data_IF_393197965995
#
_entry.id   IF_393197965995
#
_cell.length_a   1.000
_cell.length_b   1.000
_cell.length_c   1.000
_cell.angle_alpha   90.00
_cell.angle_beta   90.00
_cell.angle_gamma   90.00
#
_symmetry.space_group_name_H-M   'P 1'
#
loop_
_entity.id
_entity.type
_entity.pdbx_description
1 polymer ?
#
# COMPACT_ATOMS: atom_id res chain seq x y z
N UNK A 1 -55.04 21.97 -52.64
CA UNK A 1 -54.14 21.52 -54.02
C UNK A 1 -52.63 20.82 -52.52
N UNK A 2 -52.41 19.87 -52.93
CA UNK A 2 -51.38 19.62 -54.32
C UNK A 2 -50.16 19.59 -53.66
N UNK A 3 -49.07 18.49 -53.12
CA UNK A 3 -48.33 16.92 -53.28
C UNK A 3 -46.70 17.56 -53.82
N UNK A 4 -46.23 16.21 -53.23
CA UNK A 4 -45.10 15.71 -53.84
C UNK A 4 -44.45 14.95 -52.64
N UNK A 5 -44.93 13.55 -52.44
CA UNK A 5 -44.24 12.62 -53.07
C UNK A 5 -42.36 12.82 -52.97
N UNK A 6 -42.19 11.64 -52.89
CA UNK A 6 -40.31 11.17 -51.93
C UNK A 6 -40.51 10.16 -51.58
N UNK A 7 -40.80 9.16 -52.34
CA UNK A 7 -40.64 7.54 -51.61
C UNK A 7 -39.16 7.16 -51.66
N UNK A 8 -38.58 6.37 -50.55
CA UNK A 8 -37.54 5.61 -51.12
C UNK A 8 -37.14 4.59 -49.84
N UNK A 9 -37.22 3.79 -49.71
CA UNK A 9 -36.32 2.10 -49.90
C UNK A 9 -35.96 2.37 -48.42
N UNK A 10 -36.72 1.11 -47.62
CA UNK A 10 -36.48 0.51 -46.67
C UNK A 10 -34.80 -0.39 -46.81
N UNK A 11 -33.82 0.65 -46.56
CA UNK A 11 -32.86 -0.39 -46.32
C UNK A 11 -32.34 -1.09 -44.62
N UNK A 12 -32.58 -2.24 -44.77
CA UNK A 12 -32.31 -3.25 -43.26
C UNK A 12 -30.70 -2.52 -42.92
N UNK A 13 -30.80 -2.23 -42.43
CA UNK A 13 -29.43 -1.80 -41.53
C UNK A 13 -29.11 -2.84 -40.59
N UNK A 14 -28.91 -3.98 -40.90
CA UNK A 14 -28.21 -5.12 -40.50
C UNK A 14 -27.68 -4.34 -38.79
N UNK A 15 -28.01 -5.05 -37.43
CA UNK A 15 -27.02 -4.37 -36.77
C UNK A 15 -26.16 -5.36 -36.63
N UNK A 16 -24.61 -4.49 -36.84
CA UNK A 16 -23.49 -4.86 -36.43
C UNK A 16 -22.93 -4.37 -35.39
N UNK A 17 -22.81 -5.20 -34.38
CA UNK A 17 -22.24 -5.14 -32.69
C UNK A 17 -20.81 -4.47 -33.27
N UNK A 18 -20.58 -3.51 -32.88
CA UNK A 18 -19.26 -2.99 -32.68
C UNK A 18 -18.30 -4.13 -31.91
N UNK A 19 -17.51 -5.04 -32.54
CA UNK A 19 -16.78 -5.93 -31.69
C UNK A 19 -16.08 -5.04 -30.70
N UNK A 20 -16.57 -4.69 -29.44
CA UNK A 20 -15.64 -4.45 -28.74
C UNK A 20 -14.86 -5.24 -28.10
N UNK A 21 -13.86 -6.28 -28.00
CA UNK A 21 -13.04 -6.83 -28.05
C UNK A 21 -12.07 -5.73 -27.74
N UNK A 22 -12.30 -5.16 -26.13
CA UNK A 22 -11.02 -4.43 -26.08
C UNK A 22 -11.15 -5.03 -24.57
N UNK A 23 -11.10 -6.37 -24.35
CA UNK A 23 -10.78 -6.84 -23.39
C UNK A 23 -10.07 -8.27 -23.89
N UNK A 24 -8.85 -8.15 -24.85
CA UNK A 24 -7.76 -9.02 -24.68
C UNK A 24 -6.76 -8.26 -24.85
N UNK A 25 -5.83 -7.36 -24.18
CA UNK A 25 -4.47 -7.14 -24.07
C UNK A 25 -4.11 -7.35 -22.63
N UNK A 26 -3.61 -8.69 -23.36
CA UNK A 26 -2.06 -9.48 -22.67
C UNK A 26 -1.36 -8.17 -21.54
N UNK A 27 -1.34 -9.14 -20.26
CA UNK A 27 -0.04 -9.43 -19.36
C UNK A 27 0.79 -8.38 -19.56
N UNK A 28 0.86 -6.80 -19.25
CA UNK A 28 1.71 -5.99 -19.17
C UNK A 28 1.55 -6.25 -17.55
N UNK A 29 2.58 -6.61 -17.38
CA UNK A 29 3.29 -6.29 -15.42
C UNK A 29 3.36 -5.15 -15.18
N UNK A 30 2.12 -4.20 -15.05
CA UNK A 30 2.79 -2.70 -14.85
C UNK A 30 3.05 -2.95 -13.22
N UNK A 31 4.20 -2.86 -13.04
CA UNK A 31 4.62 -2.28 -11.82
C UNK A 31 3.51 -0.84 -11.07
N UNK A 32 2.82 -1.53 -10.25
CA UNK A 32 1.13 -0.51 -9.79
C UNK A 32 2.74 0.03 -8.46
N UNK A 33 3.01 1.67 -8.70
CA UNK A 33 3.54 2.31 -8.02
C UNK A 33 2.72 2.60 -7.01
N UNK A 34 2.21 1.84 -6.01
CA UNK A 34 1.34 2.33 -5.24
C UNK A 34 1.34 1.53 -3.87
N UNK A 35 0.85 1.09 -2.70
CA UNK A 35 0.65 0.74 -1.41
C UNK A 35 -0.55 -0.01 -1.40
N UNK A 36 -0.77 -1.31 -2.09
CA UNK A 36 -1.79 -1.73 -2.75
C UNK A 36 -2.83 -2.10 -1.22
N UNK A 37 -4.19 -3.00 -1.11
CA UNK A 37 -5.26 -3.01 -0.08
C UNK A 37 -4.34 -3.99 0.88
N UNK A 38 -4.66 -5.05 0.37
CA UNK A 38 -3.98 -6.09 0.31
C UNK A 38 -2.27 -6.07 1.62
N UNK A 39 -1.57 -5.04 0.88
CA UNK A 39 -0.42 -4.71 2.08
C UNK A 39 -0.88 -3.68 2.87
N UNK A 40 -1.60 -3.79 3.61
CA UNK A 40 -2.07 -2.86 4.30
C UNK A 40 -2.63 -3.58 5.51
N UNK A 41 -1.94 -3.32 6.71
CA UNK A 41 -2.40 -3.93 7.62
C UNK A 41 -4.07 -3.49 8.74
N UNK A 42 -4.99 -4.09 8.27
CA UNK A 42 -6.33 -3.60 8.76
C UNK A 42 -7.12 -5.13 9.76
N UNK A 43 -8.08 -4.38 10.52
CA UNK A 43 -9.18 -5.31 11.56
C UNK A 43 -8.45 -4.58 12.78
N UNK A 44 -9.53 -5.00 13.67
CA UNK A 44 -8.83 -4.52 14.97
C UNK A 44 -7.95 -5.53 15.55
N UNK A 45 -8.84 -7.09 15.41
CA UNK A 45 -8.05 -8.22 16.22
C UNK A 45 -6.41 -8.38 15.70
N UNK A 46 -6.23 -8.03 14.07
CA UNK A 46 -4.78 -7.81 13.53
C UNK A 46 -3.88 -6.56 14.49
N UNK A 47 -4.61 -5.72 14.60
CA UNK A 47 -4.02 -4.68 14.93
C UNK A 47 -3.62 -4.85 16.36
N UNK A 48 -4.57 -5.49 16.96
CA UNK A 48 -4.47 -5.66 18.99
C UNK A 48 -3.57 -7.02 18.92
N UNK A 49 -3.41 -7.96 18.37
CA UNK A 49 -2.02 -8.85 18.35
C UNK A 49 -1.03 -8.39 17.53
N UNK A 50 -0.69 -7.30 16.56
CA UNK A 50 0.37 -6.79 16.47
C UNK A 50 1.18 -6.04 17.86
N UNK A 51 0.51 -4.93 18.48
CA UNK A 51 0.27 -4.53 19.96
C UNK A 51 1.16 -5.69 21.07
N UNK A 52 0.50 -6.55 21.16
CA UNK A 52 0.09 -7.74 22.42
C UNK A 52 1.62 -8.12 22.04
N UNK A 53 1.85 -8.80 20.81
CA UNK A 53 3.01 -9.91 20.69
C UNK A 53 3.82 -9.29 19.76
N UNK A 54 3.56 -8.10 19.34
CA UNK A 54 4.85 -7.69 18.86
C UNK A 54 6.12 -7.08 19.35
N UNK A 55 7.45 -7.52 18.50
CA UNK A 55 8.73 -6.89 18.92
C UNK A 55 8.64 -5.61 18.49
N UNK A 56 9.60 -4.71 19.43
CA UNK A 56 9.94 -2.89 19.00
C UNK A 56 11.08 -2.89 18.48
N UNK A 57 11.22 -1.97 17.70
CA UNK A 57 12.54 -1.40 16.95
C UNK A 57 12.18 -0.26 17.18
N UNK A 58 13.13 0.83 17.49
CA UNK A 58 13.29 2.47 17.80
C UNK A 58 14.41 2.49 16.50
N UNK A 59 14.18 3.07 15.99
CA UNK A 59 14.98 4.22 15.25
C UNK A 59 14.53 5.35 14.98
N UNK A 60 14.90 6.59 16.68
CA UNK A 60 14.59 8.08 15.85
C UNK A 60 14.54 8.63 14.74
N UNK A 61 12.96 9.03 14.32
CA UNK A 61 12.01 9.24 14.86
C UNK A 61 10.77 8.49 15.09
N UNK A 62 11.00 7.09 14.56
CA UNK A 62 10.19 6.04 14.32
C UNK A 62 10.36 5.05 15.14
N UNK A 63 9.24 4.22 15.24
CA UNK A 63 9.38 3.09 15.85
C UNK A 63 8.65 2.00 14.93
N UNK A 64 9.21 0.71 14.47
CA UNK A 64 8.08 -0.13 14.23
C UNK A 64 7.96 -1.14 15.38
N UNK A 65 6.99 -1.57 15.45
CA UNK A 65 6.18 -2.67 15.64
C UNK A 65 5.81 -3.96 14.90
N UNK A 66 6.68 -5.24 15.00
CA UNK A 66 6.57 -5.93 14.00
C UNK A 66 5.98 -7.42 14.85
N UNK A 67 5.23 -8.36 14.09
CA UNK A 67 5.11 -9.58 14.36
C UNK A 67 4.67 -10.74 13.09
N UNK A 68 5.06 -11.85 13.36
CA UNK A 68 5.38 -12.94 12.38
C UNK A 68 3.51 -13.18 12.18
N UNK A 69 3.08 -13.69 11.12
CA UNK A 69 1.90 -13.99 11.11
C UNK A 69 1.85 -15.69 10.53
N UNK A 70 0.50 -16.05 9.91
CA UNK A 70 0.38 -17.06 9.09
C UNK A 70 -0.04 -16.90 7.73
N UNK A 71 -0.57 -15.45 7.61
CA UNK A 71 -0.35 -15.49 6.09
C UNK A 71 0.78 -15.41 5.79
N UNK A 72 1.73 -16.56 4.88
CA UNK A 72 2.80 -16.85 4.27
C UNK A 72 2.63 -15.76 3.31
N UNK A 73 3.92 -15.34 3.08
CA UNK A 73 4.34 -14.86 2.30
C UNK A 73 3.63 -13.09 2.07
N UNK A 74 2.82 -12.84 2.83
CA UNK A 74 2.00 -11.64 2.77
C UNK A 74 2.40 -10.44 3.78
N UNK A 75 3.00 -9.35 3.57
CA UNK A 75 3.85 -8.17 4.40
C UNK A 75 2.29 -7.13 4.09
N UNK A 76 2.32 -6.91 5.73
CA UNK A 76 0.95 -5.77 5.63
C UNK A 76 1.52 -4.83 6.66
N UNK A 77 1.28 -3.79 6.64
CA UNK A 77 2.28 -2.16 6.98
C UNK A 77 0.76 -1.38 7.52
N UNK A 78 1.10 -0.85 8.71
CA UNK A 78 -0.07 0.15 9.22
C UNK A 78 1.11 1.17 9.48
N UNK A 79 0.15 2.19 9.37
CA UNK A 79 1.07 3.84 9.66
C UNK A 79 0.26 4.38 11.03
N UNK A 80 1.37 4.72 12.07
CA UNK A 80 0.31 5.52 13.21
C UNK A 80 0.83 6.97 13.23
N UNK A 81 0.67 8.05 13.49
CA UNK A 81 1.25 8.85 14.16
C UNK A 81 0.15 9.82 15.25
N UNK A 82 1.06 9.93 16.45
CA UNK A 82 -0.20 9.84 17.62
C UNK A 82 -0.35 11.13 17.40
N UNK A 83 -1.71 11.56 17.59
CA UNK A 83 -2.67 12.79 17.92
C UNK A 83 -1.19 13.58 19.22
N UNK A 84 -1.06 13.27 20.08
CA UNK A 84 -0.39 13.72 21.12
C UNK A 84 1.12 14.66 20.84
N UNK A 85 1.60 13.72 19.55
CA UNK A 85 2.95 14.71 19.24
C UNK A 85 2.77 15.52 17.96
N UNK A 86 1.56 15.13 17.18
CA UNK A 86 0.75 16.24 16.32
C UNK A 86 -0.61 16.34 16.30
N UNK A 87 -0.82 17.65 17.15
CA UNK A 87 -2.29 17.78 17.23
C UNK A 87 -2.99 18.09 15.90
N UNK A 88 -2.37 18.78 14.94
CA UNK A 88 -3.02 19.66 13.41
C UNK A 88 -3.18 18.44 12.55
N UNK A 89 -4.27 18.28 11.93
CA UNK A 89 -4.65 16.98 11.23
C UNK A 89 -3.91 17.10 9.96
N UNK A 90 -3.18 18.50 9.30
CA UNK A 90 -2.80 18.36 8.59
C UNK A 90 -1.42 18.22 8.57
N UNK A 91 -0.18 18.30 9.45
CA UNK A 91 0.71 18.02 10.45
C UNK A 91 0.55 16.09 10.29
N UNK A 92 -0.06 16.07 10.84
CA UNK A 92 -0.45 14.31 11.04
C UNK A 92 -0.49 13.59 9.43
N UNK A 93 -1.18 14.41 8.84
CA UNK A 93 -1.76 13.92 6.87
C UNK A 93 0.07 13.90 6.78
N UNK A 94 0.39 14.95 5.85
CA UNK A 94 2.09 15.24 6.00
C UNK A 94 2.82 13.97 6.49
N UNK A 95 2.61 13.71 7.71
CA UNK A 95 3.90 12.81 8.15
C UNK A 95 3.43 11.12 7.69
N UNK A 96 2.45 10.99 7.72
CA UNK A 96 1.89 9.56 6.93
C UNK A 96 1.87 9.71 5.82
N UNK A 97 2.56 10.38 4.59
CA UNK A 97 2.29 10.55 3.35
C UNK A 97 3.55 10.48 3.05
N UNK A 98 4.69 10.90 3.72
CA UNK A 98 6.32 11.01 4.13
C UNK A 98 6.55 9.17 4.32
N UNK A 99 5.78 8.96 5.30
CA UNK A 99 6.01 7.30 5.83
C UNK A 99 5.37 6.54 4.83
N UNK A 100 4.40 6.60 4.20
CA UNK A 100 3.90 5.92 2.85
C UNK A 100 4.87 6.00 2.06
N UNK A 101 5.32 6.82 1.89
CA UNK A 101 6.36 7.14 0.36
C UNK A 101 7.59 6.72 0.73
N UNK A 102 7.88 6.66 1.66
CA UNK A 102 9.42 5.94 2.05
C UNK A 102 9.24 4.29 2.35
N UNK A 103 8.23 3.72 2.88
CA UNK A 103 7.88 2.77 3.16
C UNK A 103 7.42 2.17 1.15
N UNK A 104 6.64 2.86 0.44
CA UNK A 104 6.44 2.30 -0.93
C UNK A 104 7.94 2.36 -1.53
N UNK A 105 9.16 3.36 -1.22
CA UNK A 105 10.36 3.16 -2.32
C UNK A 105 11.12 2.18 -1.61
N UNK A 106 11.03 1.52 0.00
CA UNK A 106 11.78 0.37 0.00
C UNK A 106 11.37 -1.05 0.20
N UNK A 107 9.64 -1.17 0.18
CA UNK A 107 8.82 -2.17 0.57
C UNK A 107 9.70 -3.50 -0.51
N UNK A 108 10.42 -3.14 -1.31
CA UNK A 108 10.81 -4.56 -1.90
C UNK A 108 12.14 -5.17 -0.95
N UNK A 109 12.80 -5.03 -0.36
CA UNK A 109 13.50 -5.51 0.86
C UNK A 109 12.96 -6.18 1.90
N UNK A 110 12.36 -5.90 2.30
CA UNK A 110 11.27 -7.29 3.28
C UNK A 110 10.28 -7.84 2.59
N UNK A 111 9.90 -7.23 1.32
CA UNK A 111 8.89 -8.24 0.18
C UNK A 111 9.42 -9.57 -0.29
N UNK A 112 10.72 -9.12 -0.79
CA UNK A 112 11.31 -10.22 -1.42
C UNK A 112 11.72 -11.08 -0.44
N UNK A 113 12.56 -11.13 0.82
CA UNK A 113 12.45 -12.04 1.93
C UNK A 113 11.55 -12.87 2.47
N UNK A 114 10.22 -11.96 2.53
CA UNK A 114 8.92 -12.54 3.33
C UNK A 114 8.56 -13.64 2.16
N UNK A 115 8.00 -12.99 0.91
CA UNK A 115 7.67 -14.41 -0.46
C UNK A 115 7.48 -15.71 -0.24
N UNK A 116 9.11 -15.92 -0.01
CA UNK A 116 8.96 -17.37 -0.37
C UNK A 116 9.00 -17.93 1.62
N UNK A 117 8.53 -16.98 2.42
CA UNK A 117 9.05 -17.91 4.05
C UNK A 117 7.39 -18.22 4.34
N UNK A 118 7.33 -19.49 5.31
CA UNK A 118 6.15 -20.16 5.28
C UNK A 118 5.57 -19.33 6.65
N UNK A 119 5.68 -18.02 7.00
CA UNK A 119 4.86 -16.70 8.08
C UNK A 119 5.08 -15.51 6.76
N UNK A 120 3.87 -14.88 7.47
CA UNK A 120 3.76 -13.64 6.83
C UNK A 120 3.97 -12.75 8.15
N UNK A 121 4.11 -11.10 7.67
CA UNK A 121 5.06 -10.03 8.72
C UNK A 121 4.07 -8.68 8.55
N UNK A 122 3.27 -8.45 9.51
CA UNK A 122 2.40 -7.36 10.33
C UNK A 122 3.53 -6.26 10.82
N UNK A 123 3.77 -5.35 10.53
CA UNK A 123 4.54 -4.09 10.67
C UNK A 123 3.66 -2.83 10.80
N UNK A 124 3.87 -1.77 12.22
CA UNK A 124 3.49 -0.84 12.27
C UNK A 124 3.96 0.05 12.77
N UNK A 125 4.43 0.97 11.77
CA UNK A 125 5.24 2.18 11.70
C UNK A 125 4.78 3.29 12.76
N UNK A 126 5.68 3.52 13.66
CA UNK A 126 4.43 4.84 14.48
C UNK A 126 5.68 5.92 14.79
N UNK A 127 5.38 7.13 14.45
CA UNK A 127 5.77 8.23 15.11
C UNK A 127 6.00 8.19 16.52
N UNK A 128 7.53 8.67 16.61
CA UNK A 128 7.36 8.61 18.37
C UNK A 128 8.33 9.75 18.75
N UNK A 129 8.59 11.21 17.98
CA UNK A 129 9.03 12.33 18.28
C UNK A 129 7.73 13.49 17.52
N UNK A 130 7.90 14.84 18.10
CA UNK A 130 7.05 15.97 17.78
C UNK A 130 7.42 16.67 16.24
N UNK A 131 9.08 16.37 16.16
CA UNK A 131 9.53 16.83 15.14
C UNK A 131 9.11 16.58 13.56
N UNK A 132 9.17 17.76 13.27
CA UNK A 132 8.52 17.75 11.57
C UNK A 132 9.32 17.23 10.68
N UNK A 133 10.13 16.05 10.36
CA UNK A 133 11.30 15.19 9.82
C UNK A 133 11.04 16.21 8.36
N UNK A 134 11.99 16.09 7.40
CA UNK A 134 12.12 15.44 5.82
C UNK A 134 12.07 14.19 5.46
N UNK A 135 11.83 14.16 4.38
CA UNK A 135 11.33 13.32 3.56
C UNK A 135 13.14 12.16 3.37
N UNK A 136 14.00 12.38 3.53
CA UNK A 136 15.43 12.19 3.73
C UNK A 136 15.58 11.63 4.36
N UNK A 137 15.24 12.48 5.98
CA UNK A 137 15.43 11.56 7.30
C UNK A 137 14.40 10.18 7.80
N UNK A 138 13.44 10.19 7.31
CA UNK A 138 12.39 9.49 7.28
C UNK A 138 12.52 8.31 6.61
N UNK A 139 13.19 8.47 5.04
CA UNK A 139 13.78 7.53 4.25
C UNK A 139 14.94 6.54 4.95
N UNK A 140 16.01 7.51 5.50
CA UNK A 140 17.08 6.72 6.02
C UNK A 140 16.90 5.60 7.02
N UNK A 141 15.76 6.36 8.42
CA UNK A 141 15.07 5.19 9.00
C UNK A 141 14.49 4.33 8.59
N UNK A 142 14.05 4.49 7.53
CA UNK A 142 12.80 3.50 7.24
C UNK A 142 13.82 2.59 6.79
N UNK A 143 15.00 2.77 5.97
CA UNK A 143 15.61 1.35 5.72
C UNK A 143 15.99 1.24 6.45
N UNK A 144 16.76 1.82 7.86
CA UNK A 144 17.46 0.65 9.14
C UNK A 144 16.62 0.27 9.48
N UNK A 145 15.16 0.78 9.73
CA UNK A 145 14.31 -0.62 10.37
C UNK A 145 13.95 -1.77 9.38
N UNK A 146 13.46 -1.21 8.32
CA UNK A 146 13.56 -2.61 7.45
C UNK A 146 14.49 -3.10 7.37
N UNK A 147 16.11 -3.13 7.31
CA UNK A 147 16.86 -3.89 7.40
C UNK A 147 16.88 -4.60 8.69
N UNK A 148 16.80 -3.92 9.34
CA UNK A 148 17.00 -4.12 11.04
C UNK A 148 15.71 -5.49 11.46
N UNK A 149 14.71 -5.30 10.96
CA UNK A 149 13.72 -6.18 11.22
C UNK A 149 14.18 -7.68 10.40
N UNK A 150 14.58 -7.61 8.84
CA UNK A 150 15.45 -8.84 8.32
C UNK A 150 15.89 -9.67 9.05
N UNK A 151 17.46 -8.79 9.94
CA UNK A 151 18.64 -9.33 10.34
C UNK A 151 17.82 -9.80 11.67
N UNK A 152 16.86 -9.65 12.28
CA UNK A 152 16.65 -10.27 13.24
C UNK A 152 15.37 -11.74 12.70
N UNK A 153 14.95 -11.77 11.83
CA UNK A 153 14.43 -12.71 11.24
C UNK A 153 15.74 -14.10 10.66
N UNK A 154 16.13 -13.67 10.22
CA UNK A 154 17.32 -14.46 9.58
C UNK A 154 18.23 -14.90 10.75
N UNK A 155 18.09 -14.38 11.81
CA UNK A 155 19.07 -15.64 13.22
C UNK A 155 17.82 -15.54 14.04
#
# INVERSE_FOLDING_TARGET
MSKLQGETEKLNRTFVPRNNNFFTLKNIKQKRYGLLKTERLTGKNNIANLYAKGRKRLETPLMATYVKTANKGEVRVLFSVPKRYFRKAVDRNRYKRLLRESYRLNKETVTTVITDKDFGLDIALTATSNQKPTFRRIETVMIAILKGIIYEEDN
#
